data_IF_704856291324
#
_entry.id   IF_704856291324
#
_cell.length_a   1.000
_cell.length_b   1.000
_cell.length_c   1.000
_cell.angle_alpha   90.00
_cell.angle_beta   90.00
_cell.angle_gamma   90.00
#
_symmetry.space_group_name_H-M   'P 1'
#
loop_
_entity.id
_entity.type
_entity.pdbx_description
1 polymer ?
#
# COMPACT_ATOMS: atom_id res chain seq x y z
N UNK A 1 7.70 22.90 12.86
CA UNK A 1 7.43 21.43 12.95
C UNK A 1 6.83 21.00 12.41
N UNK A 2 6.42 21.36 10.84
CA UNK A 2 5.97 20.59 9.79
C UNK A 2 6.33 19.86 9.64
N UNK A 3 7.40 18.90 9.44
CA UNK A 3 7.80 17.92 8.27
C UNK A 3 7.52 16.43 9.24
N UNK A 4 7.47 16.46 10.75
CA UNK A 4 6.63 15.22 11.49
C UNK A 4 5.32 15.15 11.63
N UNK A 5 4.53 15.95 11.14
CA UNK A 5 3.52 16.32 10.91
C UNK A 5 3.11 15.71 9.37
N UNK A 6 3.68 16.50 8.80
CA UNK A 6 3.37 15.94 7.20
C UNK A 6 3.42 14.22 7.17
N UNK A 7 4.46 13.74 7.78
CA UNK A 7 4.75 12.24 7.90
C UNK A 7 4.13 11.30 8.50
N UNK A 8 4.10 12.40 9.49
CA UNK A 8 3.26 10.80 10.41
C UNK A 8 1.11 10.96 10.05
N UNK A 9 1.18 11.91 9.69
CA UNK A 9 -0.44 12.05 8.74
C UNK A 9 -0.46 11.32 7.72
N UNK A 10 0.72 11.64 7.12
CA UNK A 10 0.70 10.65 5.58
C UNK A 10 0.08 9.50 6.06
N UNK A 11 1.29 9.04 6.82
CA UNK A 11 1.69 7.51 7.25
C UNK A 11 0.21 6.80 8.03
N UNK A 12 0.09 7.54 9.27
CA UNK A 12 -1.92 6.99 9.30
C UNK A 12 -2.75 6.97 8.65
N UNK A 13 -2.83 7.95 7.69
CA UNK A 13 -3.82 7.81 6.64
C UNK A 13 -3.77 6.63 5.54
N UNK A 14 -2.32 6.60 5.41
CA UNK A 14 -2.41 4.98 4.04
C UNK A 14 -2.33 4.08 5.39
N UNK A 15 -2.01 3.86 6.23
CA UNK A 15 -2.32 2.54 6.88
C UNK A 15 -4.15 2.58 6.90
N UNK A 16 -4.42 3.47 7.68
CA UNK A 16 -5.99 3.61 7.99
C UNK A 16 -6.63 3.33 6.79
N UNK A 17 -6.14 3.44 5.80
CA UNK A 17 -7.29 3.73 4.42
C UNK A 17 -6.88 1.96 3.94
N UNK A 18 -5.71 1.49 4.14
CA UNK A 18 -5.32 0.55 3.63
C UNK A 18 -6.37 -0.65 4.04
N UNK A 19 -5.61 -0.38 5.42
CA UNK A 19 -6.87 -1.51 6.51
C UNK A 19 -8.47 -1.59 5.90
N UNK A 20 -8.87 -0.22 5.76
CA UNK A 20 -10.32 0.02 5.41
C UNK A 20 -11.18 -0.64 4.24
N UNK A 21 -10.09 -0.65 2.71
CA UNK A 21 -10.33 -1.60 1.68
C UNK A 21 -9.60 -2.43 1.93
N UNK A 22 -8.88 -3.21 2.76
CA UNK A 22 -8.71 -4.57 3.18
C UNK A 22 -9.48 -4.82 3.69
N UNK A 23 -10.48 -4.17 4.95
CA UNK A 23 -12.15 -5.10 5.80
C UNK A 23 -12.95 -4.97 4.43
N UNK A 24 -12.93 -3.52 3.75
CA UNK A 24 -14.58 -3.95 2.27
C UNK A 24 -14.18 -5.67 1.86
N UNK A 25 -13.12 -5.47 0.96
CA UNK A 25 -12.50 -6.36 0.06
C UNK A 25 -12.99 -7.82 0.92
N UNK A 26 -12.53 -8.21 2.30
CA UNK A 26 -12.93 -9.57 2.80
C UNK A 26 -14.26 -9.11 3.00
N UNK A 27 -15.07 -8.64 3.86
CA UNK A 27 -16.68 -8.48 3.55
C UNK A 27 -17.11 -8.64 2.32
N UNK A 28 -16.94 -8.07 1.08
CA UNK A 28 -17.53 -8.45 -0.22
C UNK A 28 -17.30 -9.54 -0.53
N UNK A 29 -16.16 -10.20 -0.18
CA UNK A 29 -15.69 -11.71 -0.83
C UNK A 29 -15.65 -12.57 -0.49
N UNK A 30 -14.36 -13.29 0.12
CA UNK A 30 -13.81 -14.41 0.71
C UNK A 30 -14.81 -14.22 2.74
N UNK A 31 -14.87 -13.32 3.14
CA UNK A 31 -15.57 -13.40 4.22
C UNK A 31 -14.72 -13.29 5.22
N UNK A 32 -14.98 -12.39 6.81
CA UNK A 32 -14.08 -12.21 7.92
C UNK A 32 -13.54 -13.22 7.81
N UNK A 33 -13.89 -14.47 8.11
CA UNK A 33 -13.41 -15.67 8.75
C UNK A 33 -12.46 -15.95 8.26
N UNK A 34 -11.81 -15.93 7.19
CA UNK A 34 -10.44 -15.61 6.65
C UNK A 34 -9.49 -14.79 7.41
N UNK A 35 -10.25 -13.70 7.48
CA UNK A 35 -9.08 -12.89 8.76
C UNK A 35 -9.02 -13.36 9.63
N UNK A 36 -9.70 -13.97 10.10
CA UNK A 36 -9.85 -14.60 11.47
C UNK A 36 -8.53 -15.83 11.62
N UNK A 37 -9.21 -16.48 10.90
CA UNK A 37 -8.19 -17.92 10.74
C UNK A 37 -6.82 -17.53 10.53
N UNK A 38 -6.45 -16.24 10.28
CA UNK A 38 -4.83 -15.99 9.71
C UNK A 38 -4.13 -15.38 11.10
N UNK A 39 -5.44 -15.28 12.38
CA UNK A 39 -4.73 -15.03 13.61
C UNK A 39 -4.98 -16.23 14.79
N UNK A 40 -5.75 -16.87 14.68
CA UNK A 40 -5.71 -18.68 15.07
C UNK A 40 -5.17 -19.11 15.21
N UNK A 41 -4.26 -19.68 16.57
CA UNK A 41 -2.99 -20.29 16.24
C UNK A 41 -3.57 -22.20 16.64
N UNK A 42 -4.84 -22.48 16.14
CA UNK A 42 -5.06 -23.12 15.99
C UNK A 42 -5.59 -23.65 14.50
N UNK A 43 -5.74 -22.57 13.90
CA UNK A 43 -6.01 -22.74 12.77
C UNK A 43 -4.85 -23.15 11.78
N UNK A 44 -5.11 -23.81 10.23
CA UNK A 44 -4.27 -24.06 9.38
C UNK A 44 -3.34 -23.05 8.65
N UNK A 45 -4.39 -21.76 8.73
CA UNK A 45 -3.88 -20.76 7.98
C UNK A 45 -3.81 -19.71 9.02
N UNK A 46 -2.89 -20.26 9.77
CA UNK A 46 -1.95 -19.12 11.05
C UNK A 46 -0.92 -18.58 10.30
N UNK A 47 -0.88 -17.05 10.20
CA UNK A 47 -0.25 -16.23 9.75
C UNK A 47 0.14 -15.02 10.30
N UNK A 48 -0.17 -14.41 11.26
CA UNK A 48 -0.50 -13.22 12.27
C UNK A 48 0.65 -12.02 11.28
N UNK A 49 1.44 -11.94 10.85
CA UNK A 49 1.84 -11.47 10.28
C UNK A 49 1.76 -10.70 8.72
N UNK A 50 0.12 -11.42 8.40
CA UNK A 50 -0.38 -10.81 7.34
C UNK A 50 -0.96 -9.74 8.01
N UNK A 51 -1.29 -9.44 8.80
CA UNK A 51 -1.70 -7.63 9.05
C UNK A 51 -1.07 -7.29 8.39
N UNK A 52 0.29 -6.98 8.40
CA UNK A 52 1.26 -6.09 7.71
C UNK A 52 1.12 -5.88 5.87
N UNK A 53 0.50 -7.05 5.32
CA UNK A 53 0.17 -6.91 3.97
C UNK A 53 -1.39 -6.18 3.89
N UNK A 54 -2.12 -6.33 5.14
CA UNK A 54 -3.32 -5.42 5.05
C UNK A 54 -3.02 -3.70 5.13
N UNK A 55 -2.40 -3.54 6.22
CA UNK A 55 -1.83 -2.31 6.88
C UNK A 55 -0.88 -1.86 5.57
N UNK A 56 0.01 -2.15 4.87
CA UNK A 56 1.15 -1.42 3.83
C UNK A 56 1.13 -2.15 2.82
N UNK A 57 0.05 -3.29 2.23
CA UNK A 57 -0.20 -4.14 0.96
C UNK A 57 0.06 -2.90 -0.69
N UNK A 58 -1.14 -1.93 -0.80
CA UNK A 58 -0.60 -0.89 -1.41
C UNK A 58 0.87 -0.41 -1.48
N UNK A 59 1.39 -0.28 -0.90
CA UNK A 59 3.09 0.22 -1.64
C UNK A 59 3.95 -1.20 -2.43
N UNK A 60 3.41 -2.27 -2.58
CA UNK A 60 4.01 -3.75 -3.05
C UNK A 60 3.63 -3.28 -4.33
N UNK A 61 2.75 -2.71 -5.06
CA UNK A 61 1.93 -2.56 -6.58
C UNK A 61 2.55 -1.45 -7.23
N UNK A 62 2.85 -1.48 -8.31
CA UNK A 62 2.92 -0.41 -8.86
C UNK A 62 1.96 0.55 -9.67
N UNK A 63 1.48 2.16 -9.60
CA UNK A 63 0.31 2.23 -9.89
C UNK A 63 -0.20 1.90 -11.31
N UNK A 64 0.42 1.35 -12.19
CA UNK A 64 -0.13 0.64 -13.43
C UNK A 64 -0.79 -0.49 -13.41
N UNK A 65 0.08 -1.34 -12.64
CA UNK A 65 -0.88 -2.43 -11.94
C UNK A 65 -2.31 -2.16 -11.19
N UNK A 66 -2.54 -1.14 -10.31
CA UNK A 66 -3.92 -0.85 -9.77
C UNK A 66 -4.40 -0.24 -10.83
N UNK A 67 -4.32 0.36 -11.85
CA UNK A 67 -5.30 0.80 -12.91
C UNK A 67 -5.77 -0.44 -13.37
N UNK A 68 -4.51 -1.40 -13.97
CA UNK A 68 -5.03 -2.24 -14.42
C UNK A 68 -6.17 -3.65 -14.07
N UNK A 69 -6.14 -3.14 -12.53
CA UNK A 69 -7.40 -3.77 -11.90
C UNK A 69 -8.40 -3.29 -11.41
N UNK A 70 -8.64 -2.23 -11.66
CA UNK A 70 -9.57 -0.95 -11.83
C UNK A 70 -10.25 -1.07 -12.75
N UNK A 71 -9.62 -1.26 -14.29
CA UNK A 71 -10.51 -0.74 -15.83
C UNK A 71 -9.84 -1.59 -15.97
N UNK A 72 -9.35 -2.46 -16.46
CA UNK A 72 -8.77 -3.90 -17.39
C UNK A 72 -9.61 -4.66 -17.02
N UNK A 73 -9.19 -5.40 -15.70
CA UNK A 73 -10.22 -6.18 -15.09
C UNK A 73 -11.42 -6.54 -14.73
N UNK A 74 -12.38 -5.73 -14.48
CA UNK A 74 -13.91 -5.86 -14.70
C UNK A 74 -13.87 -5.38 -16.08
N UNK A 75 -13.67 -4.68 -16.70
CA UNK A 75 -14.36 -4.56 -18.22
C UNK A 75 -13.87 -5.56 -19.11
N UNK A 76 -13.37 -6.69 -18.42
CA UNK A 76 -12.36 -7.60 -19.63
C UNK A 76 -13.13 -9.17 -19.50
N UNK A 77 -12.71 -9.54 -17.66
CA UNK A 77 -12.55 -10.40 -17.42
C UNK A 77 -13.97 -10.75 -16.32
N UNK A 78 -14.73 -9.50 -16.22
CA UNK A 78 -15.75 -9.79 -15.30
C UNK A 78 -15.42 -9.85 -13.78
N UNK A 79 -14.06 -10.05 -13.20
CA UNK A 79 -13.38 -9.93 -11.84
C UNK A 79 -13.99 -8.68 -10.77
N UNK A 80 -14.75 -8.81 -10.27
CA UNK A 80 -15.09 -7.69 -9.28
C UNK A 80 -14.19 -7.22 -8.55
N UNK A 81 -13.73 -8.41 -7.59
CA UNK A 81 -12.80 -8.61 -6.72
C UNK A 81 -11.56 -7.76 -6.69
N UNK A 82 -10.92 -7.47 -7.97
CA UNK A 82 -9.93 -6.46 -8.32
C UNK A 82 -10.00 -5.20 -8.33
N UNK A 83 -11.31 -5.09 -8.29
CA UNK A 83 -11.93 -3.48 -8.30
C UNK A 83 -11.99 -2.78 -6.97
N UNK A 84 -12.45 -3.88 -6.23
CA UNK A 84 -12.11 -2.56 -4.74
C UNK A 84 -10.76 -2.75 -3.95
N UNK A 85 -10.09 -4.03 -4.59
CA UNK A 85 -8.82 -3.89 -3.59
C UNK A 85 -7.73 -3.01 -4.51
N UNK A 86 -8.05 -2.91 -5.91
CA UNK A 86 -7.04 -1.73 -7.15
C UNK A 86 -7.62 -0.29 -6.60
N UNK A 87 -8.64 0.16 -6.08
CA UNK A 87 -9.22 1.00 -5.91
C UNK A 87 -8.66 1.65 -4.74
N UNK A 88 -8.69 0.41 -3.65
CA UNK A 88 -7.86 1.00 -2.26
C UNK A 88 -6.17 1.45 -2.73
N UNK A 89 -5.77 0.43 -3.54
CA UNK A 89 -4.45 0.59 -3.90
C UNK A 89 -3.95 1.58 -4.69
N UNK A 90 -4.56 2.34 -5.16
CA UNK A 90 -5.11 3.68 -5.76
C UNK A 90 -5.16 4.84 -4.86
N UNK A 91 -6.34 4.25 -4.18
CA UNK A 91 -7.19 5.82 -3.23
C UNK A 91 -5.85 6.00 -2.31
N UNK A 92 -5.36 5.12 -1.14
CA UNK A 92 -5.19 5.36 0.61
C UNK A 92 -3.29 5.82 0.00
N UNK A 93 -2.34 5.53 -0.96
CA UNK A 93 -1.24 6.45 -1.26
C UNK A 93 -1.49 7.53 -1.93
N UNK A 94 -2.91 7.82 -2.65
CA UNK A 94 -2.96 8.96 -3.54
C UNK A 94 -3.73 10.10 -1.82
N UNK A 95 -4.68 9.55 -1.24
CA UNK A 95 -4.59 10.45 0.12
C UNK A 95 -3.76 10.78 1.07
N UNK A 96 -3.10 9.22 1.40
CA UNK A 96 -1.54 10.11 2.15
C UNK A 96 -0.51 10.92 1.26
N UNK A 97 -0.21 11.17 -0.18
CA UNK A 97 0.36 12.22 -0.42
C UNK A 97 -0.67 13.38 -0.41
N UNK A 98 -1.25 13.72 -0.60
CA UNK A 98 -2.08 14.85 -0.49
C UNK A 98 -2.35 15.33 0.56
N UNK A 99 -2.12 14.30 1.70
CA UNK A 99 -2.35 14.95 3.10
C UNK A 99 -0.75 15.43 3.96
N UNK A 100 0.15 14.86 3.23
CA UNK A 100 1.49 15.13 3.45
C UNK A 100 1.86 16.70 2.42
N UNK A 101 1.41 16.86 1.28
CA UNK A 101 1.25 18.10 0.91
C UNK A 101 0.74 19.42 1.45
N UNK A 102 -0.56 18.91 1.59
CA UNK A 102 -1.56 20.04 2.17
C UNK A 102 -1.16 20.33 3.64
N UNK A 103 -0.48 19.74 4.46
CA UNK A 103 0.01 19.82 5.41
C UNK A 103 1.50 20.43 5.46
N UNK A 104 1.74 20.10 4.57
CA UNK A 104 3.84 20.80 4.64
C UNK A 104 3.34 22.55 4.40
N UNK A 105 4.79 23.18 5.35
CA UNK A 105 4.87 24.07 5.24
C UNK A 105 6.08 24.54 4.02
N UNK A 106 6.47 23.82 3.36
CA UNK A 106 7.27 23.69 2.08
C UNK A 106 7.31 22.43 1.10
N UNK A 107 7.09 22.54 -0.31
CA UNK A 107 6.98 21.84 -1.09
C UNK A 107 7.71 20.49 -0.93
N UNK A 108 9.26 20.89 -0.48
CA UNK A 108 10.46 19.75 -0.01
C UNK A 108 9.65 18.85 0.94
N UNK A 109 9.20 19.69 2.34
CA UNK A 109 8.55 18.75 3.11
C UNK A 109 7.45 18.12 3.00
N UNK A 110 6.38 18.14 2.14
CA UNK A 110 5.64 17.54 1.76
C UNK A 110 5.99 16.20 0.53
N UNK A 111 6.61 16.82 -0.12
CA UNK A 111 7.34 15.29 -1.05
C UNK A 111 8.16 14.47 0.39
N UNK A 112 8.98 14.99 1.19
CA UNK A 112 9.59 14.29 2.15
C UNK A 112 8.74 13.14 2.82
N UNK A 113 7.66 14.44 3.67
CA UNK A 113 6.72 13.70 4.11
C UNK A 113 6.22 12.12 3.88
N UNK A 114 5.51 12.30 2.79
CA UNK A 114 5.24 10.57 1.18
C UNK A 114 6.41 10.11 1.23
N UNK A 115 7.73 10.81 1.32
CA UNK A 115 8.84 10.07 0.61
C UNK A 115 8.83 8.80 1.48
N UNK A 116 9.20 9.17 3.23
CA UNK A 116 9.75 8.48 4.37
C UNK A 116 8.45 7.49 4.50
N UNK A 117 7.05 8.04 4.30
CA UNK A 117 5.56 7.34 4.70
C UNK A 117 5.94 5.86 3.68
N UNK A 118 6.24 6.07 2.34
CA UNK A 118 6.65 4.96 1.21
C UNK A 118 7.63 4.19 1.74
N UNK A 119 8.73 4.57 1.94
CA UNK A 119 9.95 3.77 2.13
C UNK A 119 9.86 2.60 3.81
N UNK A 120 8.99 3.49 4.46
CA UNK A 120 8.59 3.06 5.95
C UNK A 120 7.80 1.77 5.96
N UNK A 121 6.53 2.40 4.95
CA UNK A 121 6.10 0.87 4.41
C UNK A 121 6.32 -0.04 3.66
N UNK A 122 7.42 0.09 2.57
CA UNK A 122 8.29 -0.95 1.83
C UNK A 122 9.08 -1.42 2.73
N UNK A 123 9.83 -1.08 3.98
CA UNK A 123 10.78 -1.75 5.09
C UNK A 123 9.91 -2.53 5.46
N UNK A 124 9.07 -1.86 5.98
CA UNK A 124 7.78 -2.83 6.91
C UNK A 124 7.13 -3.97 5.84
N UNK A 125 7.07 -3.76 4.94
CA UNK A 125 6.76 -5.39 4.24
C UNK A 125 7.72 -6.22 3.54
N UNK A 126 9.12 -5.68 3.78
CA UNK A 126 10.09 -6.38 3.79
C UNK A 126 10.41 -7.26 5.06
N UNK A 127 10.26 -6.98 6.06
CA UNK A 127 10.20 -7.42 7.04
C UNK A 127 9.15 -8.55 7.36
N UNK A 128 8.10 -8.57 6.38
CA UNK A 128 7.23 -9.04 6.65
C UNK A 128 7.63 -10.24 5.85
N UNK A 129 7.87 -10.34 4.64
CA UNK A 129 8.33 -11.43 3.88
C UNK A 129 9.73 -12.08 4.51
N UNK A 130 10.89 -11.24 4.87
CA UNK A 130 11.64 -12.00 5.76
C UNK A 130 11.26 -13.04 6.55
N UNK A 131 10.35 -12.57 7.61
CA UNK A 131 9.77 -13.18 8.95
C UNK A 131 8.80 -14.28 8.70
N UNK A 132 7.93 -14.48 6.98
CA UNK A 132 6.76 -14.72 7.19
C UNK A 132 6.72 -15.46 5.71
N UNK A 133 6.84 -17.13 5.12
CA UNK A 133 6.79 -17.24 4.30
C UNK A 133 5.60 -17.51 3.49
N UNK A 134 4.53 -16.84 4.62
CA UNK A 134 3.01 -16.82 4.09
C UNK A 134 2.90 -15.44 3.17
N UNK A 135 3.87 -14.84 3.19
CA UNK A 135 3.75 -13.33 2.25
C UNK A 135 4.52 -13.54 0.88
N UNK A 136 5.28 -14.41 1.22
CA UNK A 136 6.16 -15.02 -0.23
C UNK A 136 4.97 -15.69 -0.93
N UNK A 137 4.23 -16.41 -0.01
CA UNK A 137 3.64 -17.01 -1.04
C UNK A 137 2.15 -16.29 -1.86
N UNK A 138 1.57 -15.35 -0.68
CA UNK A 138 0.46 -13.84 -1.08
C UNK A 138 1.08 -13.47 -2.55
N UNK A 139 2.46 -12.79 -2.06
CA UNK A 139 3.11 -12.30 -3.58
C UNK A 139 3.34 -12.91 -4.46
N UNK A 140 3.63 -13.75 -4.66
CA UNK A 140 3.79 -15.11 -4.94
C UNK A 140 2.63 -15.10 -6.26
N UNK A 141 1.21 -15.42 -5.18
CA UNK A 141 0.07 -15.81 -6.05
C UNK A 141 -0.58 -14.69 -6.79
N UNK A 142 -0.48 -12.80 -6.20
CA UNK A 142 -1.21 -11.89 -6.01
C UNK A 142 -0.13 -11.57 -7.54
N UNK A 143 1.24 -11.67 -7.59
CA UNK A 143 2.00 -10.83 -8.42
C UNK A 143 3.05 -11.21 -9.56
N UNK A 144 2.90 -12.82 -9.33
CA UNK A 144 3.69 -13.59 -9.79
C UNK A 144 5.38 -13.82 -9.46
N UNK A 145 5.55 -13.16 -8.62
CA UNK A 145 7.06 -12.71 -7.77
C UNK A 145 7.47 -14.07 -7.00
N UNK A 146 8.34 -15.04 -8.13
CA UNK A 146 8.82 -16.23 -7.50
C UNK A 146 10.23 -16.39 -7.30
N UNK A 147 10.28 -16.42 -5.58
CA UNK A 147 11.75 -16.35 -4.98
C UNK A 147 11.97 -15.05 -4.02
N UNK A 148 12.48 -14.79 -3.25
CA UNK A 148 12.72 -13.66 -2.54
C UNK A 148 13.59 -12.72 -3.06
N UNK A 149 14.74 -12.71 -3.79
CA UNK A 149 15.59 -11.89 -4.28
C UNK A 149 14.52 -11.15 -5.68
N UNK A 150 13.51 -11.60 -6.53
CA UNK A 150 12.83 -11.37 -7.18
C UNK A 150 11.85 -10.10 -6.56
N UNK A 151 10.80 -11.05 -5.04
CA UNK A 151 10.38 -9.96 -4.13
C UNK A 151 10.94 -8.73 -4.12
N UNK A 152 12.26 -8.73 -3.16
CA UNK A 152 12.37 -7.59 -2.80
C UNK A 152 13.32 -6.71 -4.36
N UNK A 153 13.57 -6.98 -5.47
CA UNK A 153 13.41 -6.22 -6.33
C UNK A 153 12.33 -5.57 -6.60
N UNK A 154 11.64 -6.27 -6.87
CA UNK A 154 9.95 -5.63 -6.95
C UNK A 154 9.49 -4.63 -6.35
N UNK A 155 9.64 -4.98 -4.92
CA UNK A 155 9.42 -4.46 -4.05
C UNK A 155 9.94 -2.99 -4.08
N UNK A 156 11.46 -2.96 -4.22
CA UNK A 156 12.23 -1.33 -4.25
C UNK A 156 12.05 -0.92 -5.40
N UNK A 157 11.57 -1.21 -6.42
CA UNK A 157 11.23 -1.07 -8.22
C UNK A 157 9.82 -0.05 -7.19
N UNK A 158 8.61 -0.99 -7.01
CA UNK A 158 7.74 -0.62 -6.53
C UNK A 158 7.41 0.56 -5.60
N UNK A 159 8.31 0.62 -4.52
CA UNK A 159 8.63 1.84 -3.47
C UNK A 159 8.80 2.90 -4.50
N UNK A 160 9.81 3.01 -5.57
CA UNK A 160 10.41 4.12 -6.31
C UNK A 160 9.40 4.52 -7.06
N UNK A 161 8.81 3.79 -7.56
CA UNK A 161 7.64 4.38 -8.50
C UNK A 161 6.50 4.90 -7.90
N UNK A 162 5.97 4.10 -6.72
CA UNK A 162 5.10 5.14 -5.70
C UNK A 162 5.65 6.02 -5.43
N UNK A 163 6.94 6.31 -4.65
CA UNK A 163 7.67 7.82 -4.44
C UNK A 163 6.87 9.52 -5.40
N UNK A 164 7.62 8.22 -6.75
CA UNK A 164 7.63 9.50 -7.76
C UNK A 164 6.41 9.44 -8.33
N UNK A 165 5.04 9.04 -8.43
CA UNK A 165 3.95 9.19 -9.22
C UNK A 165 3.24 9.61 -8.03
N UNK A 166 2.71 9.35 -6.69
CA UNK A 166 2.24 9.27 -6.13
C UNK A 166 2.69 11.18 -5.11
N UNK A 167 4.18 11.62 -4.97
CA UNK A 167 4.97 12.53 -4.38
C UNK A 167 4.01 14.18 -5.28
N UNK A 168 4.04 13.58 -6.88
CA UNK A 168 3.91 14.60 -7.61
C UNK A 168 2.38 15.41 -6.93
N UNK A 169 1.74 14.46 -6.95
CA UNK A 169 0.76 15.48 -6.06
C UNK A 169 0.52 15.73 -4.50
N UNK A 170 1.59 15.03 -3.98
CA UNK A 170 2.12 15.93 -2.55
C UNK A 170 2.58 17.20 -2.80
N UNK A 171 3.34 17.49 -4.30
CA UNK A 171 4.02 18.59 -4.84
C UNK A 171 3.66 19.11 -5.14
N UNK A 172 1.96 19.33 -5.67
CA UNK A 172 1.16 19.91 -6.17
C UNK A 172 -0.15 20.78 -5.37
N UNK A 173 -0.19 20.21 -4.37
CA UNK A 173 -0.70 20.80 -3.02
C UNK A 173 -0.31 21.25 -1.80
N UNK A 174 0.92 21.33 -2.19
CA UNK A 174 2.00 21.98 -0.56
C UNK A 174 1.93 23.44 -1.04
N UNK A 175 1.73 24.09 0.08
CA UNK A 175 0.94 24.92 0.53
C UNK A 175 1.77 26.86 -0.07
N UNK A 176 3.03 26.39 -0.92
CA UNK A 176 4.01 27.03 -0.87
C UNK A 176 4.44 27.00 -2.31
N UNK A 177 4.51 28.34 -3.12
CA UNK A 177 5.03 28.93 -4.43
C UNK A 177 6.82 28.66 -3.93
N UNK A 178 7.37 28.45 -5.16
CA UNK A 178 8.95 28.24 -4.99
C UNK A 178 9.07 29.74 -4.67
N UNK A 179 9.23 30.40 -3.61
CA UNK A 179 9.95 31.85 -3.28
C UNK A 179 10.67 31.67 -2.28
#
# INVERSE_FOLDING_TARGET
MGFGKTFSLSLVAFIGLNFIFSILYLALGPGFDELFNRFDPDSPEYAPLMIIYYLFGSIVSAPYINLNWVIVEPLFNEIMDFLVMGLGFIAAPLIAAILAGKFAESKFQGFAGWLLAAVISTATVVIGVFLSPAFETELTATYGWVGFEVILISLIISCVINIIFFGFFALLVAKTEYY
#
